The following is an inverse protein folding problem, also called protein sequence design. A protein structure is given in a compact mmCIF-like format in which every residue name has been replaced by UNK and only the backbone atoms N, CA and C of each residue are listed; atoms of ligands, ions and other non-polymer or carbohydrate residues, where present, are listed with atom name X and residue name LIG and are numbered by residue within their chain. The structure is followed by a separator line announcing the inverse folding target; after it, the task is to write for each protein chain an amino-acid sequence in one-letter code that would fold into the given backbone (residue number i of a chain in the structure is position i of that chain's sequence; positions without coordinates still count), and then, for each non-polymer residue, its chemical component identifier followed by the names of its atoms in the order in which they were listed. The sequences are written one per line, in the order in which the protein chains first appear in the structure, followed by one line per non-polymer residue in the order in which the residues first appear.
data_IF_890058679276
#
_entry.id   IF_890058679276
#
_cell.length_a   1.000
_cell.length_b   1.000
_cell.length_c   1.000
_cell.angle_alpha   90.00
_cell.angle_beta   90.00
_cell.angle_gamma   90.00
#
_symmetry.space_group_name_H-M   'P 1'
#
loop_
_entity.id
_entity.type
_entity.pdbx_description
1 polymer ?
#
# COMPACT_ATOMS: atom_id res chain seq x y z
N UNK A 1 23.83 -41.97 -48.06
CA UNK A 1 22.36 -42.41 -48.10
C UNK A 1 21.80 -41.51 -47.34
N UNK A 2 20.25 -40.93 -48.09
CA UNK A 2 19.90 -39.48 -47.91
C UNK A 2 18.98 -40.08 -46.85
N UNK A 3 19.26 -39.44 -45.94
CA UNK A 3 17.98 -39.70 -44.25
C UNK A 3 16.95 -38.64 -44.84
N UNK A 4 16.95 -38.09 -45.84
CA UNK A 4 16.39 -36.78 -45.70
C UNK A 4 15.20 -37.08 -46.54
N UNK A 5 14.94 -37.70 -47.52
CA UNK A 5 14.14 -38.14 -48.41
C UNK A 5 12.66 -38.57 -47.92
N UNK A 6 11.83 -37.55 -46.88
CA UNK A 6 10.63 -38.13 -46.55
C UNK A 6 9.81 -38.08 -46.80
N UNK A 7 9.01 -38.98 -47.10
CA UNK A 7 7.35 -38.50 -47.76
C UNK A 7 6.68 -37.26 -46.86
N UNK A 8 6.13 -36.21 -46.76
CA UNK A 8 6.16 -35.23 -46.17
C UNK A 8 4.46 -35.63 -45.25
N UNK A 9 3.55 -36.83 -45.63
CA UNK A 9 2.48 -36.73 -45.18
C UNK A 9 2.35 -38.48 -44.54
N UNK A 10 3.55 -38.93 -43.78
CA UNK A 10 3.84 -39.79 -43.14
C UNK A 10 4.36 -39.47 -41.94
N UNK A 11 3.68 -39.81 -40.83
CA UNK A 11 3.95 -40.46 -39.51
C UNK A 11 5.71 -41.21 -39.61
N UNK A 12 6.58 -40.88 -38.74
CA UNK A 12 7.57 -41.52 -38.47
C UNK A 12 7.65 -42.91 -38.13
N UNK A 13 8.13 -43.74 -38.10
CA UNK A 13 8.02 -45.03 -37.83
C UNK A 13 8.88 -45.20 -36.48
N UNK A 14 8.51 -45.89 -35.49
CA UNK A 14 9.62 -46.44 -34.23
C UNK A 14 11.16 -46.21 -34.87
N UNK A 15 11.45 -47.00 -35.42
CA UNK A 15 12.68 -47.64 -36.06
C UNK A 15 13.20 -46.07 -37.14
N UNK A 16 12.84 -45.31 -37.37
CA UNK A 16 13.27 -43.99 -38.24
C UNK A 16 13.91 -42.86 -36.91
N UNK A 17 12.42 -42.93 -35.96
CA UNK A 17 12.91 -41.91 -34.95
C UNK A 17 13.96 -42.42 -33.55
N UNK A 18 14.33 -43.88 -33.84
CA UNK A 18 15.37 -44.38 -32.96
C UNK A 18 16.72 -44.02 -33.80
N UNK A 19 16.80 -44.14 -35.27
CA UNK A 19 17.52 -43.77 -36.47
C UNK A 19 18.02 -42.80 -36.06
N UNK A 20 17.36 -41.61 -36.30
CA UNK A 20 17.53 -40.66 -35.97
C UNK A 20 18.26 -39.68 -34.78
N UNK A 21 17.50 -40.40 -33.68
CA UNK A 21 17.96 -39.85 -32.26
C UNK A 21 19.79 -40.37 -32.08
N UNK A 22 20.22 -41.65 -32.61
CA UNK A 22 21.33 -42.25 -32.43
C UNK A 22 21.89 -41.21 -33.17
N UNK A 23 21.16 -40.41 -34.80
CA UNK A 23 22.36 -39.92 -35.33
C UNK A 23 23.06 -38.52 -34.71
N UNK A 24 21.71 -38.07 -34.00
CA UNK A 24 21.81 -36.68 -33.56
C UNK A 24 22.80 -36.69 -32.02
N UNK A 25 22.44 -37.72 -31.53
CA UNK A 25 23.59 -38.26 -30.27
C UNK A 25 24.94 -38.05 -30.84
N UNK A 26 25.68 -38.75 -31.78
CA UNK A 26 26.76 -38.96 -32.71
C UNK A 26 27.45 -37.57 -32.92
N UNK A 27 26.48 -36.88 -33.41
CA UNK A 27 26.19 -35.64 -34.14
C UNK A 27 26.92 -34.65 -32.61
N UNK A 28 25.68 -34.52 -31.53
CA UNK A 28 26.07 -33.80 -30.39
C UNK A 28 27.22 -33.96 -29.27
N UNK A 29 27.85 -35.43 -29.68
CA UNK A 29 28.90 -35.72 -28.73
C UNK A 29 30.16 -35.62 -29.80
N UNK A 30 30.00 -35.00 -30.80
CA UNK A 30 31.37 -34.41 -31.42
C UNK A 30 30.88 -33.06 -31.84
N UNK A 31 30.27 -31.96 -31.35
CA UNK A 31 29.76 -31.07 -31.70
C UNK A 31 30.23 -30.01 -30.87
N UNK A 32 30.54 -28.61 -30.62
CA UNK A 32 31.01 -27.80 -29.41
C UNK A 32 29.50 -27.13 -28.96
N UNK A 33 29.39 -26.73 -27.63
CA UNK A 33 28.48 -26.43 -26.71
C UNK A 33 28.20 -25.17 -27.88
N UNK A 34 28.56 -24.09 -28.63
CA UNK A 34 27.58 -23.01 -29.16
C UNK A 34 27.35 -23.84 -30.56
N UNK A 35 27.82 -24.64 -30.97
CA UNK A 35 26.97 -25.13 -32.52
C UNK A 35 25.58 -26.50 -31.58
N UNK A 36 25.56 -26.97 -30.43
CA UNK A 36 24.43 -27.30 -30.20
C UNK A 36 23.56 -26.25 -29.38
N UNK A 37 23.70 -25.16 -28.98
CA UNK A 37 22.85 -24.25 -28.97
C UNK A 37 21.86 -23.56 -29.65
N UNK A 38 23.28 -23.22 -31.08
CA UNK A 38 22.54 -22.66 -32.33
C UNK A 38 21.26 -23.58 -33.15
N UNK A 39 22.02 -25.10 -32.44
CA UNK A 39 20.41 -25.51 -33.66
C UNK A 39 19.12 -25.83 -33.01
N UNK A 40 19.52 -26.65 -31.42
CA UNK A 40 18.59 -26.56 -30.38
C UNK A 40 19.38 -26.95 -28.93
N UNK A 41 18.75 -26.04 -28.02
CA UNK A 41 19.78 -26.62 -26.34
C UNK A 41 18.74 -27.11 -25.95
N UNK A 42 17.52 -28.05 -26.42
CA UNK A 42 17.30 -29.22 -25.91
C UNK A 42 17.98 -30.71 -26.33
N UNK A 43 18.93 -30.25 -27.44
CA UNK A 43 19.58 -31.53 -27.42
C UNK A 43 20.81 -31.49 -26.59
N UNK A 44 21.01 -30.69 -25.98
CA UNK A 44 21.87 -30.93 -24.47
C UNK A 44 21.74 -32.54 -23.58
N UNK A 45 20.38 -32.42 -23.77
CA UNK A 45 19.82 -33.30 -22.75
C UNK A 45 20.24 -34.39 -23.19
N UNK A 46 20.33 -35.20 -24.66
CA UNK A 46 20.68 -35.99 -25.26
C UNK A 46 21.96 -36.67 -25.44
N UNK A 47 22.64 -35.96 -24.63
CA UNK A 47 24.02 -36.26 -24.50
C UNK A 47 24.36 -36.68 -22.95
N UNK A 48 25.00 -38.37 -22.66
CA UNK A 48 24.53 -39.19 -21.57
C UNK A 48 26.12 -38.69 -21.09
N UNK A 49 26.95 -37.34 -20.97
CA UNK A 49 28.04 -37.56 -20.99
C UNK A 49 28.58 -36.14 -20.57
N UNK A 50 27.92 -35.25 -21.65
CA UNK A 50 27.65 -34.12 -20.98
C UNK A 50 27.19 -33.68 -19.46
N UNK A 51 27.56 -34.03 -18.69
CA UNK A 51 26.83 -33.34 -17.21
C UNK A 51 26.04 -32.05 -17.71
N UNK A 52 24.96 -31.97 -17.61
CA UNK A 52 24.46 -30.54 -17.67
C UNK A 52 25.28 -29.81 -16.50
N UNK A 53 25.70 -28.89 -16.73
CA UNK A 53 26.50 -28.23 -15.18
C UNK A 53 27.34 -29.21 -15.09
N UNK A 54 28.71 -29.25 -15.02
CA UNK A 54 29.51 -29.80 -13.86
C UNK A 54 29.15 -28.21 -12.97
N UNK A 55 28.14 -28.57 -11.97
CA UNK A 55 28.07 -27.12 -10.75
C UNK A 55 29.12 -27.82 -10.37
N UNK A 56 30.77 -26.69 -10.01
CA UNK A 56 31.59 -26.96 -9.56
C UNK A 56 31.65 -27.54 -8.32
N UNK A 57 31.99 -27.98 -7.16
CA UNK A 57 32.04 -28.57 -5.92
C UNK A 57 31.12 -28.15 -5.22
N UNK A 58 30.12 -27.70 -5.13
CA UNK A 58 29.75 -26.24 -4.20
C UNK A 58 30.32 -26.14 -2.68
N UNK A 59 31.26 -25.68 -1.84
CA UNK A 59 31.28 -25.27 -0.77
C UNK A 59 30.70 -24.91 -0.10
N UNK A 60 29.85 -25.84 0.87
CA UNK A 60 28.61 -25.44 2.03
C UNK A 60 29.43 -24.51 3.13
N UNK A 61 30.77 -23.86 3.45
CA UNK A 61 31.02 -22.80 3.85
C UNK A 61 30.93 -21.75 3.03
N UNK A 62 30.59 -20.81 4.26
CA UNK A 62 30.36 -19.43 3.55
C UNK A 62 31.72 -18.86 3.95
N UNK A 63 31.87 -17.75 2.38
CA UNK A 63 33.64 -17.51 2.44
C UNK A 63 33.40 -15.84 3.36
N UNK A 64 33.84 -16.03 4.52
CA UNK A 64 34.20 -14.75 5.19
C UNK A 64 34.51 -13.69 4.61
N UNK A 65 35.88 -14.00 4.05
CA UNK A 65 37.04 -13.50 3.33
C UNK A 65 36.74 -12.89 1.28
N UNK A 66 35.58 -13.35 1.38
CA UNK A 66 34.59 -12.82 -0.35
C UNK A 66 34.34 -11.32 -0.33
N UNK A 67 35.76 -10.74 -1.20
CA UNK A 67 34.77 -9.43 -1.74
C UNK A 67 34.70 -9.08 -3.45
N UNK A 68 33.59 -8.87 -3.40
CA UNK A 68 33.11 -8.69 -4.72
C UNK A 68 33.76 -7.81 -5.59
N UNK A 69 34.82 -7.77 -6.34
CA UNK A 69 35.40 -6.47 -6.44
C UNK A 69 34.53 -6.27 -8.39
N UNK A 70 34.98 -4.93 -8.76
CA UNK A 70 34.05 -4.86 -10.16
C UNK A 70 34.25 -5.63 -11.04
N UNK A 71 34.99 -6.46 -11.22
CA UNK A 71 35.22 -7.37 -12.32
C UNK A 71 34.42 -8.54 -12.16
N UNK A 72 34.18 -8.81 -10.87
CA UNK A 72 33.25 -9.80 -10.06
C UNK A 72 32.09 -9.45 -10.48
N UNK A 73 31.66 -7.98 -9.98
CA UNK A 73 30.28 -7.57 -10.36
C UNK A 73 29.60 -7.53 -12.02
N UNK A 74 31.07 -7.29 -12.69
CA UNK A 74 30.70 -6.95 -14.03
C UNK A 74 29.94 -8.23 -14.89
N UNK A 75 30.83 -9.43 -14.17
CA UNK A 75 30.42 -10.91 -14.77
C UNK A 75 28.64 -11.37 -14.43
N UNK A 76 28.39 -10.71 -13.69
CA UNK A 76 27.28 -10.96 -12.94
C UNK A 76 25.69 -10.93 -14.08
N UNK A 77 25.17 -11.93 -14.05
CA UNK A 77 24.40 -11.88 -15.23
C UNK A 77 23.19 -11.09 -15.37
N UNK A 78 22.82 -10.47 -16.27
CA UNK A 78 21.49 -9.26 -16.38
C UNK A 78 20.62 -9.71 -15.90
N UNK A 79 19.91 -10.64 -15.65
CA UNK A 79 18.55 -10.86 -15.06
C UNK A 79 17.16 -10.61 -16.20
N UNK A 80 17.70 -9.00 -15.80
CA UNK A 80 16.24 -8.17 -15.89
C UNK A 80 16.17 -7.60 -17.73
N UNK A 81 17.58 -7.51 -17.66
CA UNK A 81 17.70 -7.09 -19.60
C UNK A 81 18.64 -8.42 -20.03
N UNK A 82 18.22 -9.59 -19.37
CA UNK A 82 18.58 -11.33 -20.15
C UNK A 82 17.59 -11.40 -21.48
N UNK A 83 18.24 -12.56 -21.99
CA UNK A 83 17.53 -12.59 -23.22
C UNK A 83 15.68 -12.81 -23.52
N UNK A 84 15.64 -12.59 -24.39
CA UNK A 84 13.96 -12.34 -24.58
C UNK A 84 13.52 -13.27 -24.50
N UNK A 85 14.05 -14.75 -24.60
CA UNK A 85 13.56 -16.53 -24.60
C UNK A 85 13.21 -16.82 -23.27
N UNK A 86 13.33 -15.99 -22.02
CA UNK A 86 13.39 -16.83 -20.51
C UNK A 86 11.67 -16.13 -20.28
N UNK A 87 11.50 -15.22 -20.91
CA UNK A 87 10.14 -14.62 -20.40
C UNK A 87 8.94 -14.18 -21.22
N UNK A 88 8.30 -15.27 -21.50
CA UNK A 88 6.97 -15.06 -23.00
C UNK A 88 5.97 -14.69 -22.08
N UNK A 89 5.66 -13.38 -22.04
CA UNK A 89 4.32 -12.33 -21.82
C UNK A 89 3.82 -12.05 -23.06
N UNK A 90 2.85 -11.67 -22.67
CA UNK A 90 2.29 -10.57 -23.67
C UNK A 90 2.61 -9.08 -23.46
N UNK A 91 3.44 -8.36 -24.31
CA UNK A 91 3.91 -6.69 -24.48
C UNK A 91 2.44 -5.96 -24.09
N UNK A 92 2.35 -6.17 -22.72
CA UNK A 92 1.66 -4.34 -22.33
C UNK A 92 2.40 -4.10 -21.29
N UNK A 93 1.97 -2.85 -21.30
CA UNK A 93 2.22 -1.74 -19.95
C UNK A 93 1.28 -1.95 -18.65
N UNK A 94 2.01 -2.18 -17.62
CA UNK A 94 2.01 -2.49 -16.57
C UNK A 94 1.59 -1.15 -15.66
N UNK A 95 0.60 -1.01 -15.06
CA UNK A 95 0.62 0.38 -14.56
C UNK A 95 0.93 0.66 -13.32
N UNK A 96 1.35 -0.18 -12.57
CA UNK A 96 1.69 -0.48 -11.11
C UNK A 96 2.53 -2.07 -10.74
N UNK A 97 3.74 -1.59 -10.54
CA UNK A 97 4.84 -2.87 -10.41
C UNK A 97 5.74 -2.31 -9.71
N UNK A 98 6.18 -2.86 -8.04
CA UNK A 98 6.89 -2.28 -7.01
C UNK A 98 6.99 -3.45 -6.00
N UNK A 99 7.18 -2.51 -4.74
CA UNK A 99 7.29 -3.28 -3.31
C UNK A 99 5.97 -2.88 -2.82
N UNK A 100 5.52 -3.99 -1.86
CA UNK A 100 4.68 -3.14 -0.96
C UNK A 100 4.82 -3.88 0.29
N UNK A 101 4.11 -3.28 1.52
CA UNK A 101 4.30 -3.38 2.77
C UNK A 101 5.90 -3.38 3.35
N UNK A 102 6.89 -2.43 2.67
CA UNK A 102 7.98 -2.37 3.13
C UNK A 102 8.05 -1.81 4.45
N UNK A 103 8.72 -2.01 5.72
CA UNK A 103 8.86 -1.31 6.47
C UNK A 103 10.71 -0.61 6.66
N UNK A 104 10.00 0.40 7.67
CA UNK A 104 10.69 1.62 7.74
C UNK A 104 10.84 2.56 9.04
N UNK A 105 11.54 2.64 9.77
CA UNK A 105 11.60 3.70 10.89
C UNK A 105 11.77 4.82 10.01
N UNK A 106 10.47 5.57 10.05
CA UNK A 106 10.85 7.23 9.46
C UNK A 106 10.51 8.30 10.24
N UNK A 107 11.10 9.31 10.34
CA UNK A 107 11.50 10.15 11.70
C UNK A 107 10.10 11.91 11.15
N UNK A 108 9.41 12.05 11.86
CA UNK A 108 8.42 12.80 11.21
C UNK A 108 8.51 13.80 12.24
N UNK A 109 8.33 15.48 11.90
CA UNK A 109 8.00 16.38 12.38
C UNK A 109 6.41 16.82 13.31
N UNK A 110 6.51 17.01 14.12
CA UNK A 110 5.12 17.23 15.02
C UNK A 110 5.11 18.44 14.81
N UNK A 111 3.91 19.19 15.03
CA UNK A 111 3.42 20.32 15.24
C UNK A 111 3.74 20.69 17.26
N UNK A 112 3.21 19.67 17.81
CA UNK A 112 3.67 19.83 19.28
C UNK A 112 4.79 19.22 19.93
N UNK A 113 4.99 18.42 19.63
CA UNK A 113 6.18 17.08 20.52
C UNK A 113 7.69 17.12 19.54
N UNK A 114 8.11 17.92 18.76
CA UNK A 114 9.12 17.94 17.68
C UNK A 114 8.92 16.61 17.28
N UNK A 115 10.37 15.87 16.68
CA UNK A 115 10.29 14.74 16.22
C UNK A 115 10.38 13.24 16.81
N UNK A 116 9.65 12.72 16.07
CA UNK A 116 9.08 11.10 16.45
C UNK A 116 9.37 10.36 15.58
N UNK A 117 9.75 9.24 15.56
CA UNK A 117 10.74 7.91 14.43
C UNK A 117 9.40 6.91 14.93
N UNK A 118 9.10 6.73 13.95
CA UNK A 118 7.74 6.27 13.69
C UNK A 118 7.62 4.71 12.62
N UNK A 119 7.28 3.58 12.97
CA UNK A 119 7.39 2.36 12.18
C UNK A 119 6.39 2.54 11.57
N UNK A 120 6.94 2.62 9.96
CA UNK A 120 6.34 3.11 8.65
C UNK A 120 5.85 1.83 7.79
N UNK A 121 4.68 1.50 7.00
CA UNK A 121 4.65 0.35 6.38
C UNK A 121 4.48 1.83 5.11
N UNK A 122 5.87 1.17 4.12
CA UNK A 122 5.86 1.37 2.46
C UNK A 122 5.22 0.75 1.56
N UNK A 123 4.60 1.54 0.80
CA UNK A 123 4.32 0.50 -0.85
C UNK A 123 4.59 1.44 -1.86
N UNK A 124 6.01 1.00 -2.67
CA UNK A 124 6.68 2.06 -3.76
C UNK A 124 6.38 1.18 -5.11
N UNK A 125 5.63 2.12 -6.03
CA UNK A 125 5.23 1.76 -7.19
C UNK A 125 5.37 1.95 -8.41
N UNK A 126 6.13 1.78 -9.29
CA UNK A 126 6.05 2.62 -10.80
C UNK A 126 5.33 2.05 -11.44
N UNK A 127 5.02 3.01 -13.18
CA UNK A 127 4.54 2.37 -14.10
C UNK A 127 5.84 1.24 -15.02
N UNK A 128 5.08 0.82 -15.76
CA UNK A 128 6.26 -0.50 -17.03
C UNK A 128 5.51 -0.29 -17.97
N UNK A 129 6.36 0.27 -18.92
CA UNK A 129 6.38 0.15 -20.40
C UNK A 129 6.44 -1.12 -20.87
N UNK A 130 5.84 -1.32 -21.51
CA UNK A 130 5.18 -2.76 -22.87
C UNK A 130 6.56 -3.65 -22.91
N UNK A 131 7.94 -2.87 -23.39
CA UNK A 131 9.11 -3.16 -23.80
C UNK A 131 9.87 -3.62 -22.93
N UNK A 132 9.61 -3.53 -21.76
CA UNK A 132 10.87 -3.73 -20.73
C UNK A 132 10.03 -4.69 -19.75
N UNK A 133 10.83 -5.92 -19.71
CA UNK A 133 10.78 -7.01 -18.80
C UNK A 133 10.41 -7.02 -17.47
N UNK A 134 11.15 -5.80 -16.64
CA UNK A 134 11.04 -5.74 -15.23
C UNK A 134 11.47 -4.42 -14.88
N UNK A 135 11.74 -4.84 -13.30
CA UNK A 135 12.44 -3.35 -12.53
C UNK A 135 12.88 -4.36 -11.56
N UNK A 136 13.87 -3.69 -11.06
CA UNK A 136 14.96 -3.67 -9.72
C UNK A 136 14.52 -3.50 -9.01
N UNK A 137 13.41 -3.78 -8.22
CA UNK A 137 12.85 -3.70 -6.98
C UNK A 137 13.81 -3.43 -5.71
N UNK A 138 15.10 -3.82 -5.64
CA UNK A 138 16.07 -3.01 -4.56
C UNK A 138 16.64 -2.06 -4.71
N UNK A 139 16.20 -1.08 -6.00
CA UNK A 139 16.50 0.33 -6.18
C UNK A 139 15.57 1.17 -5.53
N UNK A 140 14.46 0.53 -5.81
CA UNK A 140 13.41 1.23 -4.73
C UNK A 140 13.89 1.12 -3.90
N UNK A 141 13.80 0.11 -2.86
CA UNK A 141 14.34 0.41 -1.37
C UNK A 141 15.54 1.09 -1.22
N UNK A 142 16.65 1.00 -2.05
CA UNK A 142 17.58 1.76 -2.08
C UNK A 142 17.40 3.03 -1.76
N UNK A 143 16.65 4.05 -2.71
CA UNK A 143 15.90 4.88 -2.84
C UNK A 143 15.93 5.31 -1.54
N UNK A 144 15.07 4.55 -0.48
CA UNK A 144 14.54 4.98 0.91
C UNK A 144 15.22 4.91 1.89
N UNK A 145 16.16 4.20 1.54
CA UNK A 145 17.38 4.11 2.88
C UNK A 145 18.35 5.16 2.84
N UNK A 146 17.72 5.93 1.37
CA UNK A 146 19.43 7.07 0.94
C UNK A 146 18.46 8.06 2.17
N UNK A 147 17.42 8.14 1.86
CA UNK A 147 16.23 9.42 2.35
C UNK A 147 15.96 9.14 3.80
N UNK A 148 15.84 7.99 3.95
CA UNK A 148 15.19 7.65 5.88
C UNK A 148 16.13 8.27 7.22
N UNK A 149 17.25 8.59 6.91
CA UNK A 149 18.26 9.34 8.31
C UNK A 149 17.29 10.75 8.61
N UNK A 150 16.68 11.34 6.70
CA UNK A 150 16.27 13.06 6.79
C UNK A 150 14.99 12.87 7.65
N UNK A 151 14.25 13.88 8.39
CA UNK A 151 13.22 14.48 8.83
C UNK A 151 12.12 14.15 7.90
N UNK A 152 11.08 13.34 7.75
CA UNK A 152 9.98 13.09 7.00
C UNK A 152 9.59 15.09 6.08
N UNK A 153 9.71 15.09 5.16
CA UNK A 153 8.48 15.79 4.35
C UNK A 153 8.37 14.97 2.91
N UNK A 154 7.12 16.09 2.44
CA UNK A 154 6.62 16.05 1.12
C UNK A 154 8.04 16.18 0.28
N UNK A 155 8.72 16.85 0.47
CA UNK A 155 9.56 17.15 -0.35
C UNK A 155 10.90 15.91 -0.48
N UNK A 156 11.03 15.00 0.77
CA UNK A 156 12.30 14.20 0.85
C UNK A 156 11.47 13.12 0.25
N UNK A 157 9.50 12.94 0.13
CA UNK A 157 9.54 11.77 -0.57
C UNK A 157 9.42 12.29 -2.03
N UNK A 158 9.13 13.41 -2.96
CA UNK A 158 9.05 13.62 -3.85
C UNK A 158 10.86 13.53 -4.14
N UNK A 159 11.90 13.89 -3.42
CA UNK A 159 13.23 13.45 -3.94
C UNK A 159 13.25 12.13 -3.78
N UNK A 160 12.75 11.18 -3.43
CA UNK A 160 12.91 10.07 -3.17
C UNK A 160 12.28 9.32 -4.54
N UNK A 161 10.96 9.66 -4.66
CA UNK A 161 10.18 9.80 -5.91
C UNK A 161 11.03 10.03 -7.13
N UNK A 162 11.58 11.35 -7.30
CA UNK A 162 12.74 11.37 -8.83
C UNK A 162 13.74 10.72 -8.96
N UNK A 163 14.17 10.13 -7.81
CA UNK A 163 15.31 9.59 -7.78
C UNK A 163 14.67 8.22 -8.42
N UNK A 164 14.15 7.29 -7.95
CA UNK A 164 13.34 6.21 -8.19
C UNK A 164 12.93 5.90 -9.86
N UNK A 165 11.88 6.77 -9.83
CA UNK A 165 11.84 7.00 -11.60
C UNK A 165 13.11 7.15 -11.96
N UNK A 166 13.90 8.11 -11.81
CA UNK A 166 15.13 8.30 -13.17
C UNK A 166 15.96 7.10 -13.41
N UNK A 167 16.38 5.97 -12.05
CA UNK A 167 16.81 4.84 -11.94
C UNK A 167 15.66 3.34 -12.76
N UNK A 168 14.76 3.74 -12.86
CA UNK A 168 13.71 3.17 -13.29
C UNK A 168 13.28 3.20 -14.64
N UNK A 169 13.62 4.37 -15.66
CA UNK A 169 13.13 4.88 -16.46
C UNK A 169 11.42 4.73 -16.90
N UNK A 170 10.96 5.33 -15.59
CA UNK A 170 9.92 5.34 -15.45
C UNK A 170 8.86 6.47 -15.76
N UNK A 171 7.57 6.39 -16.41
CA UNK A 171 6.84 7.82 -16.27
C UNK A 171 6.41 8.05 -15.32
N UNK A 172 5.76 7.39 -14.36
CA UNK A 172 4.39 7.06 -13.70
C UNK A 172 4.77 6.73 -12.22
N UNK A 173 4.37 7.40 -10.61
CA UNK A 173 4.91 7.01 -9.40
C UNK A 173 3.65 6.87 -8.79
N UNK A 174 4.01 6.17 -8.04
CA UNK A 174 3.19 5.90 -6.20
C UNK A 174 4.05 5.61 -5.25
N UNK A 175 3.98 6.38 -4.08
CA UNK A 175 4.50 6.28 -2.83
C UNK A 175 3.17 6.24 -1.59
N UNK A 176 2.86 4.93 -1.11
CA UNK A 176 1.41 4.89 0.05
C UNK A 176 3.33 4.94 1.32
N UNK A 177 2.81 5.50 2.36
CA UNK A 177 3.23 5.32 4.26
C UNK A 177 1.96 5.32 4.77
N UNK A 178 2.21 4.01 5.62
CA UNK A 178 1.24 4.15 6.65
C UNK A 178 1.89 4.01 8.27
N UNK A 179 1.10 4.76 9.21
CA UNK A 179 1.54 4.39 10.11
C UNK A 179 0.79 4.60 11.53
N UNK A 180 1.05 4.84 12.56
CA UNK A 180 0.17 4.74 13.68
C UNK A 180 1.13 6.01 14.51
N UNK A 181 0.07 7.23 14.35
CA UNK A 181 0.73 8.57 15.05
C UNK A 181 0.00 8.59 16.57
N UNK A 182 1.03 8.92 17.42
CA UNK A 182 0.72 9.32 18.58
C UNK A 182 0.23 10.66 19.26
N UNK A 183 -0.66 10.57 19.69
CA UNK A 183 -0.95 12.34 20.24
C UNK A 183 -1.18 11.91 21.88
N UNK A 184 -0.75 13.19 22.65
CA UNK A 184 -1.47 13.49 23.72
C UNK A 184 -2.81 13.69 24.08
N UNK A 185 -3.35 13.43 24.94
CA UNK A 185 -4.63 13.20 24.79
C UNK A 185 -4.93 13.52 26.24
N UNK A 186 -5.70 14.54 26.90
CA UNK A 186 -6.07 14.95 28.15
C UNK A 186 -7.59 14.13 28.27
N UNK A 187 -7.81 13.53 29.68
CA UNK A 187 -9.14 12.99 29.83
C UNK A 187 -10.29 14.10 29.88
N UNK A 188 -11.82 13.96 29.99
CA UNK A 188 -12.45 14.96 29.87
C UNK A 188 -12.66 15.72 31.09
N UNK A 189 -12.84 15.13 32.28
CA UNK A 189 -12.74 15.29 33.46
C UNK A 189 -11.48 15.69 34.77
N UNK A 190 -10.82 14.46 34.37
CA UNK A 190 -10.09 13.81 35.85
C UNK A 190 -8.75 14.81 35.54
N UNK A 191 -8.38 15.19 34.29
CA UNK A 191 -7.29 15.70 33.51
C UNK A 191 -6.15 14.91 33.68
N UNK A 192 -6.02 13.60 33.45
CA UNK A 192 -5.34 12.23 33.05
C UNK A 192 -4.68 12.42 31.82
N UNK A 193 -3.51 12.45 31.64
CA UNK A 193 -2.98 12.46 30.33
C UNK A 193 -2.95 11.09 29.71
N UNK A 194 -3.22 10.71 28.33
CA UNK A 194 -2.79 9.43 28.16
C UNK A 194 -2.47 9.48 26.64
N UNK A 195 -1.95 8.53 25.27
CA UNK A 195 -1.82 8.47 24.23
C UNK A 195 -2.84 7.65 23.44
N UNK A 196 -3.30 9.11 22.39
CA UNK A 196 -4.13 8.07 21.47
C UNK A 196 -3.28 8.01 20.36
N UNK A 197 -3.79 6.82 19.62
CA UNK A 197 -2.76 6.69 18.01
C UNK A 197 -3.88 6.78 17.23
N UNK A 198 -3.61 7.47 16.43
CA UNK A 198 -4.32 7.32 14.75
C UNK A 198 -3.50 6.83 13.97
N UNK A 199 -4.45 6.56 13.16
CA UNK A 199 -4.06 5.61 12.17
C UNK A 199 -4.15 6.87 10.61
N UNK A 200 -2.64 7.04 10.28
CA UNK A 200 -2.53 7.98 9.08
C UNK A 200 -2.07 7.13 7.91
N UNK A 201 -2.01 7.52 6.48
CA UNK A 201 -1.62 7.33 5.42
C UNK A 201 -1.13 9.10 4.90
N UNK A 202 -0.41 8.87 4.27
CA UNK A 202 0.31 9.56 3.28
C UNK A 202 0.75 9.10 2.01
N UNK A 203 0.49 9.74 0.81
CA UNK A 203 0.01 9.42 -0.52
C UNK A 203 0.98 10.18 -1.59
N UNK A 204 2.14 9.89 -2.19
CA UNK A 204 2.10 10.62 -3.49
C UNK A 204 2.09 10.39 -4.73
N UNK A 205 1.28 11.03 -5.66
CA UNK A 205 0.62 9.90 -6.96
C UNK A 205 1.67 10.88 -7.80
N UNK A 206 2.39 10.81 -8.82
CA UNK A 206 3.16 11.45 -10.16
C UNK A 206 2.77 10.49 -11.11
N UNK A 207 1.56 11.45 -11.57
CA UNK A 207 1.05 10.80 -12.95
C UNK A 207 1.43 12.10 -14.11
N UNK A 208 2.41 11.49 -15.26
CA UNK A 208 2.27 12.53 -16.13
C UNK A 208 3.31 13.88 -15.95
N UNK A 209 4.14 13.67 -14.42
CA UNK A 209 4.93 14.94 -14.10
C UNK A 209 3.88 15.34 -12.75
N UNK A 210 2.99 15.82 -13.14
CA UNK A 210 2.30 16.14 -11.87
C UNK A 210 1.74 15.60 -10.59
N UNK A 211 2.59 15.84 -9.84
CA UNK A 211 2.54 15.28 -8.05
C UNK A 211 0.60 15.37 -7.30
N UNK A 212 0.27 14.78 -6.77
CA UNK A 212 -0.65 15.00 -6.02
C UNK A 212 -0.15 14.70 -4.84
N UNK A 213 -0.33 14.82 -3.64
CA UNK A 213 -0.25 15.06 -2.24
C UNK A 213 -1.60 14.54 -1.79
N UNK A 214 -1.91 13.49 -0.86
CA UNK A 214 -2.83 12.84 -0.22
C UNK A 214 -2.53 12.59 1.54
N UNK A 215 -3.13 13.11 2.26
CA UNK A 215 -3.51 12.62 3.44
C UNK A 215 -4.39 11.79 3.97
N UNK A 216 -4.18 10.82 4.86
CA UNK A 216 -5.82 10.17 5.10
C UNK A 216 -5.64 9.86 6.62
N UNK A 217 -6.95 10.13 7.05
CA UNK A 217 -6.42 9.75 8.39
C UNK A 217 -7.94 8.94 8.94
N UNK A 218 -8.26 7.68 9.86
CA UNK A 218 -8.82 7.25 9.93
C UNK A 218 -9.14 7.53 11.90
N UNK A 219 -10.04 8.28 12.01
CA UNK A 219 -10.58 8.87 12.97
C UNK A 219 -12.06 8.14 13.58
N UNK A 220 -11.65 7.83 15.37
CA UNK A 220 -12.50 7.11 15.98
C UNK A 220 -13.39 7.96 16.66
N UNK A 221 -14.55 7.25 16.59
CA UNK A 221 -15.72 7.71 17.39
C UNK A 221 -16.62 7.48 17.42
N UNK A 222 -17.48 7.66 18.80
CA UNK A 222 -18.63 7.35 19.55
C UNK A 222 -19.97 7.57 18.69
N UNK A 223 -20.84 7.03 18.13
CA UNK A 223 -22.09 7.33 17.67
C UNK A 223 -23.42 7.04 18.50
N UNK A 224 -24.11 8.05 18.99
CA UNK A 224 -25.38 7.77 19.63
C UNK A 224 -26.21 7.97 18.39
N UNK A 225 -27.41 6.64 18.14
CA UNK A 225 -28.29 7.29 17.40
C UNK A 225 -29.47 8.13 17.82
N UNK A 226 -29.64 9.32 17.29
CA UNK A 226 -30.87 10.24 17.16
C UNK A 226 -32.38 9.46 17.44
N UNK A 227 -32.57 8.90 17.01
CA UNK A 227 -33.72 7.96 16.52
C UNK A 227 -33.70 7.19 18.15
N UNK A 228 -32.65 6.32 18.61
CA UNK A 228 -32.71 5.60 20.14
C UNK A 228 -32.78 6.68 20.90
N UNK A 229 -32.22 7.80 20.55
CA UNK A 229 -32.11 8.54 21.94
C UNK A 229 -33.53 9.33 22.31
N UNK A 230 -34.43 9.51 21.33
CA UNK A 230 -35.52 10.10 21.23
C UNK A 230 -36.58 9.17 21.94
N UNK A 231 -36.66 7.99 21.66
CA UNK A 231 -37.15 6.85 21.69
C UNK A 231 -36.85 6.38 23.38
N UNK A 232 -35.77 6.32 23.95
CA UNK A 232 -35.35 6.04 24.86
C UNK A 232 -36.27 7.29 26.21
N UNK A 233 -35.82 8.46 25.26
CA UNK A 233 -36.91 9.47 26.30
C UNK A 233 -38.05 9.49 26.59
N UNK A 234 -39.05 9.15 25.26
CA UNK A 234 -39.87 8.74 25.07
C UNK A 234 -40.50 7.69 26.20
N UNK A 235 -39.59 7.05 26.39
CA UNK A 235 -40.06 5.20 27.17
C UNK A 235 -40.15 5.85 28.79
N UNK A 236 -38.96 7.00 29.20
CA UNK A 236 -38.67 7.66 30.37
C UNK A 236 -39.99 8.42 30.73
N UNK A 237 -40.85 9.19 29.75
CA UNK A 237 -41.36 9.94 30.03
C UNK A 237 -43.16 9.52 30.17
N UNK A 238 -43.28 8.64 29.27
CA UNK A 238 -44.27 7.89 28.93
C UNK A 238 -45.27 7.01 30.03
N UNK A 239 -43.79 5.97 30.29
CA UNK A 239 -44.23 4.92 30.96
C UNK A 239 -43.11 4.88 32.68
N UNK A 240 -42.19 5.74 33.06
CA UNK A 240 -41.41 5.61 34.02
C UNK A 240 -40.02 4.57 33.55
N UNK A 241 -40.54 4.23 32.44
CA UNK A 241 -39.64 3.03 32.14
C UNK A 241 -37.70 3.32 32.21
N UNK A 242 -37.06 3.17 32.61
CA UNK A 242 -35.26 2.90 32.34
C UNK A 242 -35.49 2.38 30.58
N UNK A 243 -34.85 3.19 29.94
CA UNK A 243 -34.35 2.77 28.36
C UNK A 243 -32.66 3.44 28.08
N UNK A 244 -31.83 3.14 27.08
CA UNK A 244 -31.07 3.70 26.93
C UNK A 244 -30.75 3.26 25.50
N UNK A 245 -30.21 4.21 24.86
CA UNK A 245 -30.45 4.59 23.46
C UNK A 245 -28.83 3.36 23.11
N UNK A 246 -29.06 3.44 22.04
CA UNK A 246 -27.99 2.16 21.53
C UNK A 246 -26.58 3.12 21.11
N UNK A 247 -25.31 3.25 21.43
CA UNK A 247 -24.15 3.94 20.58
C UNK A 247 -23.02 2.79 20.36
N UNK A 248 -22.35 2.91 19.67
CA UNK A 248 -21.49 2.30 18.87
C UNK A 248 -20.00 3.20 18.54
N UNK A 249 -19.15 2.41 18.45
CA UNK A 249 -17.87 2.87 17.84
C UNK A 249 -18.20 3.05 16.47
N UNK A 250 -17.35 4.03 15.75
CA UNK A 250 -17.64 4.75 15.03
C UNK A 250 -16.23 4.98 14.12
N UNK A 251 -16.55 4.74 12.74
CA UNK A 251 -14.89 5.42 12.39
C UNK A 251 -15.03 6.04 10.67
N UNK A 252 -14.76 7.10 10.60
CA UNK A 252 -14.68 8.11 9.26
C UNK A 252 -12.79 7.94 8.72
N UNK A 253 -12.56 7.41 7.60
CA UNK A 253 -11.67 7.87 7.06
C UNK A 253 -11.87 8.92 5.81
N UNK A 254 -10.86 10.00 6.35
CA UNK A 254 -10.81 11.49 5.89
C UNK A 254 -9.48 11.26 4.99
N UNK A 255 -9.61 11.58 3.46
CA UNK A 255 -8.68 11.62 2.61
C UNK A 255 -8.61 13.12 2.08
N UNK A 256 -7.70 13.92 2.24
CA UNK A 256 -7.90 15.53 1.83
C UNK A 256 -6.38 15.14 0.99
N UNK A 257 -6.44 15.88 -0.53
CA UNK A 257 -5.71 16.28 -1.37
C UNK A 257 -5.04 17.79 -0.89
N UNK A 258 -3.70 17.85 -0.79
CA UNK A 258 -3.44 19.20 -0.17
C UNK A 258 -3.00 20.31 -1.41
N UNK A 259 -3.25 21.14 -0.80
CA UNK A 259 -3.11 22.16 -1.88
C UNK A 259 -1.56 22.57 -2.45
N UNK A 260 -1.66 22.67 -3.57
CA UNK A 260 -0.09 22.75 -4.26
C UNK A 260 0.15 24.44 -3.82
N UNK A 261 1.47 24.61 -3.23
CA UNK A 261 1.99 25.60 -2.73
C UNK A 261 1.67 26.10 -1.03
N UNK A 262 0.40 25.53 -0.77
CA UNK A 262 0.04 26.20 0.58
C UNK A 262 0.89 25.66 1.73
N UNK A 263 0.80 26.31 3.24
CA UNK A 263 1.13 25.88 4.35
C UNK A 263 0.89 24.47 4.70
N UNK A 264 1.80 23.70 6.22
CA UNK A 264 1.95 22.81 6.28
C UNK A 264 0.85 22.48 7.01
N UNK A 265 -0.10 21.41 6.25
CA UNK A 265 -0.91 20.71 7.24
C UNK A 265 -0.65 19.88 7.95
N UNK A 266 -0.65 20.06 9.67
CA UNK A 266 -0.35 19.21 10.06
C UNK A 266 -0.63 17.89 10.20
N UNK A 267 -0.83 16.76 11.23
CA UNK A 267 -1.60 15.83 11.87
C UNK A 267 -2.53 16.40 12.46
N UNK A 268 -1.88 16.98 13.61
CA UNK A 268 -2.77 17.19 14.59
C UNK A 268 -3.97 18.53 14.16
N UNK A 269 -3.81 18.85 13.10
CA UNK A 269 -4.38 20.02 12.56
C UNK A 269 -5.72 19.31 11.70
N UNK A 270 -5.45 18.65 10.87
CA UNK A 270 -6.60 17.73 10.94
C UNK A 270 -7.49 16.54 11.48
N UNK A 271 -6.66 16.51 12.56
CA UNK A 271 -7.21 15.79 14.07
C UNK A 271 -8.45 16.51 14.51
N UNK A 272 -7.67 17.75 14.93
CA UNK A 272 -8.77 18.84 14.79
C UNK A 272 -9.63 19.03 14.60
N UNK A 273 -9.53 19.48 13.37
CA UNK A 273 -10.51 19.28 12.33
C UNK A 273 -11.82 18.47 12.61
N UNK A 274 -11.11 17.17 12.62
CA UNK A 274 -12.35 16.15 12.84
C UNK A 274 -13.01 16.37 13.98
N UNK A 275 -12.04 16.33 15.35
CA UNK A 275 -12.41 17.11 16.53
C UNK A 275 -14.01 17.87 16.85
N UNK A 276 -13.13 18.83 16.06
CA UNK A 276 -14.19 20.06 16.00
C UNK A 276 -15.88 19.49 15.45
N UNK A 277 -15.61 18.68 14.29
CA UNK A 277 -17.13 18.34 13.33
C UNK A 277 -17.82 17.42 14.07
N UNK A 278 -17.25 16.36 14.90
CA UNK A 278 -17.51 15.38 15.82
C UNK A 278 -16.81 14.94 16.88
N UNK A 279 -17.57 15.85 18.11
CA UNK A 279 -16.75 16.17 19.24
C UNK A 279 -16.46 14.35 20.26
N UNK A 280 -17.32 13.75 19.74
CA UNK A 280 -17.44 12.32 20.45
C UNK A 280 -16.09 11.15 20.31
N UNK A 281 -14.93 11.72 19.68
CA UNK A 281 -14.07 11.07 19.93
C UNK A 281 -13.85 9.92 20.98
N UNK A 282 -13.27 8.98 20.88
CA UNK A 282 -12.42 7.81 21.80
C UNK A 282 -11.88 7.85 22.88
N UNK A 283 -12.07 8.16 24.43
CA UNK A 283 -11.14 8.38 25.19
C UNK A 283 -10.02 6.77 25.64
N UNK A 284 -9.10 7.28 25.41
CA UNK A 284 -7.57 6.63 26.06
C UNK A 284 -7.59 6.29 27.39
N UNK A 285 -7.62 7.35 28.65
CA UNK A 285 -7.53 7.35 29.67
C UNK A 285 -9.13 8.02 30.81
N UNK A 286 -9.44 6.85 31.45
CA UNK A 286 -10.68 7.54 31.99
C UNK A 286 -10.88 7.07 33.47
N UNK A 287 -11.33 7.81 34.32
CA UNK A 287 -11.97 7.72 35.83
C UNK A 287 -13.63 7.95 35.27
N UNK A 288 -14.00 7.19 36.56
CA UNK A 288 -15.93 6.81 36.67
C UNK A 288 -16.45 8.38 36.39
N UNK A 289 -15.93 9.85 36.35
CA UNK A 289 -15.82 11.34 36.25
C UNK A 289 -15.74 11.50 34.88
N UNK A 290 -14.62 10.87 33.74
CA UNK A 290 -14.69 11.00 32.65
C UNK A 290 -15.45 10.31 31.99
N UNK A 291 -15.83 8.71 32.28
CA UNK A 291 -16.89 8.00 31.88
C UNK A 291 -18.56 8.27 31.99
N UNK A 292 -18.87 9.05 33.18
CA UNK A 292 -19.94 9.83 32.99
C UNK A 292 -20.27 10.92 32.24
N UNK A 293 -19.03 12.19 31.98
CA UNK A 293 -19.10 12.78 30.73
C UNK A 293 -18.84 12.79 29.38
N UNK A 294 -17.93 11.37 28.98
CA UNK A 294 -18.19 10.86 27.88
C UNK A 294 -20.19 9.95 27.27
N UNK A 295 -20.53 9.66 28.54
CA UNK A 295 -21.98 9.30 28.32
C UNK A 295 -22.94 10.81 28.26
N UNK A 296 -22.70 11.85 29.07
CA UNK A 296 -23.56 13.16 28.80
C UNK A 296 -23.18 14.07 27.32
N UNK A 297 -21.65 13.65 26.97
CA UNK A 297 -20.77 14.35 25.20
C UNK A 297 -22.05 13.27 24.50
N UNK A 298 -22.01 11.96 24.50
CA UNK A 298 -22.41 11.36 23.30
C UNK A 298 -24.14 11.64 24.03
N UNK A 299 -24.90 11.80 24.97
CA UNK A 299 -26.17 12.08 24.70
C UNK A 299 -26.71 13.57 23.82
N UNK A 300 -25.50 14.80 24.24
CA UNK A 300 -25.59 15.90 24.12
C UNK A 300 -25.07 15.90 22.14
N UNK A 301 -24.54 14.98 21.81
CA UNK A 301 -24.27 15.21 20.16
C UNK A 301 -24.56 13.45 19.54
N UNK A 302 -26.13 13.40 19.35
CA UNK A 302 -26.64 12.14 18.37
C UNK A 302 -26.23 12.41 16.85
N UNK A 303 -26.09 10.98 16.60
CA UNK A 303 -25.65 12.03 14.87
C UNK A 303 -25.66 10.19 14.33
N UNK A 304 -26.58 10.79 12.94
CA UNK A 304 -26.76 9.81 11.87
C UNK A 304 -25.56 9.89 10.72
N UNK A 305 -24.92 8.61 10.50
CA UNK A 305 -23.90 8.80 9.30
C UNK A 305 -24.03 9.44 8.50
N UNK A 306 -24.80 10.00 8.06
CA UNK A 306 -25.06 11.07 6.95
C UNK A 306 -24.71 12.69 7.19
N UNK A 307 -25.24 12.60 8.91
CA UNK A 307 -24.48 13.99 9.15
C UNK A 307 -23.30 13.98 9.82
N UNK A 308 -22.65 12.76 10.13
CA UNK A 308 -21.37 12.66 10.20
C UNK A 308 -20.54 13.22 9.19
N UNK A 309 -20.71 12.73 7.67
CA UNK A 309 -20.15 12.80 6.91
C UNK A 309 -19.99 14.46 6.43
N UNK A 310 -21.61 14.99 6.02
CA UNK A 310 -21.40 16.73 5.72
C UNK A 310 -20.86 16.86 7.17
N UNK A 311 -20.39 17.03 8.61
CA UNK A 311 -20.22 17.76 9.29
C UNK A 311 -18.63 17.52 9.31
N UNK A 312 -17.94 16.63 8.78
CA UNK A 312 -16.43 16.49 8.44
C UNK A 312 -16.28 16.97 7.21
N UNK A 313 -16.85 17.10 6.12
CA UNK A 313 -16.87 18.14 5.22
C UNK A 313 -17.06 19.35 5.18
N UNK A 314 -18.06 20.25 5.92
CA UNK A 314 -17.73 21.37 6.75
C UNK A 314 -16.56 21.70 7.03
N UNK A 315 -16.41 20.84 8.05
CA UNK A 315 -14.95 21.13 8.65
C UNK A 315 -14.32 21.08 7.84
N UNK A 316 -13.71 20.21 6.69
CA UNK A 316 -12.74 20.63 5.91
C UNK A 316 -12.52 21.88 5.21
N UNK A 317 -13.71 22.06 4.33
CA UNK A 317 -14.18 23.60 3.86
C UNK A 317 -13.66 24.84 4.14
N UNK A 318 -13.29 24.50 5.40
CA UNK A 318 -13.07 25.65 6.50
C UNK A 318 -11.05 26.26 6.06
N UNK A 319 -10.77 24.87 5.94
CA UNK A 319 -9.15 25.22 5.69
C UNK A 319 -8.47 25.29 4.08
N UNK A 320 -7.92 26.31 3.69
CA UNK A 320 -7.66 26.58 2.65
C UNK A 320 -6.51 26.10 2.05
N UNK A 321 -5.75 25.02 2.85
CA UNK A 321 -4.70 24.08 2.87
C UNK A 321 -5.21 22.82 2.11
N UNK A 322 -6.76 22.62 2.16
CA UNK A 322 -7.54 21.42 1.89
C UNK A 322 -8.05 21.56 0.76
N UNK A 323 -7.60 20.62 -0.74
CA UNK A 323 -8.39 20.68 -1.75
C UNK A 323 -9.30 20.20 -1.85
N UNK A 324 -9.39 18.39 -2.83
CA UNK A 324 -10.54 17.77 -2.96
C UNK A 324 -10.15 16.87 -1.80
N UNK A 325 -11.04 16.38 -1.46
CA UNK A 325 -11.76 15.48 -0.28
C UNK A 325 -12.77 14.13 -0.60
N UNK A 326 -12.50 13.29 0.19
CA UNK A 326 -12.89 12.33 0.79
C UNK A 326 -13.00 12.08 2.13
N UNK A 327 -14.47 11.38 2.68
CA UNK A 327 -15.23 11.12 3.93
C UNK A 327 -16.10 10.04 3.72
N UNK A 328 -15.45 8.76 4.38
CA UNK A 328 -16.00 7.64 4.28
C UNK A 328 -16.20 6.92 6.02
N UNK A 329 -17.25 7.17 5.99
CA UNK A 329 -17.99 7.03 7.65
C UNK A 329 -18.31 5.72 7.66
N UNK A 330 -18.33 5.03 8.58
CA UNK A 330 -19.23 3.48 9.27
C UNK A 330 -19.39 3.63 10.40
N UNK A 331 -20.60 3.62 11.17
CA UNK A 331 -21.11 3.94 12.22
C UNK A 331 -21.36 1.95 12.12
N UNK A 332 -20.69 1.13 13.08
CA UNK A 332 -20.68 0.02 13.66
C UNK A 332 -21.46 -0.76 14.19
N UNK A 333 -22.90 -0.48 13.81
CA UNK A 333 -24.53 -0.58 14.59
C UNK A 333 -23.98 -1.74 15.41
N UNK A 334 -24.38 -0.92 16.59
CA UNK A 334 -24.70 -2.23 18.03
C UNK A 334 -25.95 -2.94 18.09
N UNK A 335 -27.23 -2.56 16.95
CA UNK A 335 -28.60 -2.65 16.95
C UNK A 335 -28.49 -3.11 16.17
N UNK A 336 -27.73 -3.25 14.93
CA UNK A 336 -27.30 -4.96 13.93
C UNK A 336 -26.69 -5.64 13.49
N UNK A 337 -26.36 -6.41 13.01
CA UNK A 337 -25.39 -7.30 12.03
C UNK A 337 -24.38 -6.42 11.07
N UNK A 338 -24.94 -5.37 10.62
CA UNK A 338 -24.51 -5.04 9.75
C UNK A 338 -24.33 -3.16 10.11
N UNK A 339 -22.84 -2.34 9.47
CA UNK A 339 -23.04 -1.32 9.52
C UNK A 339 -23.77 -0.10 8.88
N UNK A 340 -23.47 1.03 9.14
CA UNK A 340 -24.68 1.62 8.48
C UNK A 340 -23.47 3.01 7.88
N UNK A 341 -23.35 2.93 6.76
CA UNK A 341 -22.24 3.76 5.97
C UNK A 341 -22.54 5.22 5.14
N UNK A 342 -21.48 5.70 4.32
CA UNK A 342 -21.78 6.96 3.97
C UNK A 342 -20.24 7.19 3.40
N UNK A 343 -20.45 7.91 2.31
CA UNK A 343 -18.79 8.35 1.32
C UNK A 343 -20.15 10.09 1.06
N UNK A 344 -19.14 10.58 0.92
CA UNK A 344 -18.74 11.94 0.75
C UNK A 344 -17.95 12.34 0.14
N UNK A 345 -18.00 13.29 -1.60
CA UNK A 345 -16.59 13.65 -1.89
C UNK A 345 -16.29 15.12 -2.44
N UNK A 346 -15.73 15.83 -2.28
CA UNK A 346 -15.42 16.79 -2.89
C UNK A 346 -14.62 16.84 -4.04
N UNK A 347 -14.81 17.94 -5.17
CA UNK A 347 -13.98 17.55 -6.68
C UNK A 347 -13.72 16.68 -7.35
N UNK A 348 -12.58 16.48 -8.03
CA UNK A 348 -12.72 15.10 -8.87
C UNK A 348 -11.36 14.05 -8.75
N UNK A 349 -10.70 14.42 -7.73
CA UNK A 349 -9.55 13.66 -7.10
C UNK A 349 -10.29 12.04 -6.63
N UNK A 350 -11.32 12.68 -6.00
CA UNK A 350 -11.62 11.18 -5.48
C UNK A 350 -13.31 10.56 -5.94
N UNK A 351 -13.73 11.39 -6.78
CA UNK A 351 -14.99 11.02 -7.68
C UNK A 351 -15.23 9.77 -7.96
N UNK A 352 -14.15 8.80 -8.46
CA UNK A 352 -14.24 7.70 -9.34
C UNK A 352 -14.12 6.29 -8.34
N UNK A 353 -13.61 6.72 -7.32
CA UNK A 353 -13.30 6.07 -6.16
C UNK A 353 -14.28 5.68 -4.81
N UNK A 354 -15.54 6.97 -5.17
CA UNK A 354 -16.74 6.81 -4.36
C UNK A 354 -17.30 5.73 -4.62
N UNK A 355 -17.81 5.50 -5.51
CA UNK A 355 -18.30 3.85 -5.90
C UNK A 355 -17.29 2.42 -5.66
N UNK A 356 -16.37 2.67 -5.07
CA UNK A 356 -15.94 1.53 -4.41
C UNK A 356 -16.15 0.93 -3.45
N UNK A 357 -17.20 -0.60 -3.59
CA UNK A 357 -17.47 -0.77 -2.30
C UNK A 357 -16.34 -1.39 -1.41
N UNK A 358 -14.98 -1.48 -1.76
CA UNK A 358 -13.70 -2.04 -0.82
C UNK A 358 -13.79 -0.43 0.12
N UNK A 359 -14.17 0.47 0.36
CA UNK A 359 -13.73 1.51 0.66
C UNK A 359 -14.20 0.80 2.50
N UNK A 360 -14.97 0.32 2.29
CA UNK A 360 -15.95 -0.15 3.60
C UNK A 360 -15.29 -1.01 4.48
N UNK A 361 -14.31 -1.94 3.65
CA UNK A 361 -13.94 -3.26 3.97
C UNK A 361 -12.76 -3.23 4.64
N UNK A 362 -12.26 -1.51 5.13
CA UNK A 362 -10.82 -1.68 5.19
C UNK A 362 -11.04 -0.29 7.00
N UNK A 363 -12.41 0.17 7.06
CA UNK A 363 -13.03 0.83 7.89
C UNK A 363 -13.63 0.02 9.49
N UNK A 364 -12.56 -1.10 9.56
CA UNK A 364 -12.87 -2.02 11.03
C UNK A 364 -11.35 -1.43 12.21
N UNK A 365 -12.13 -1.12 13.10
CA UNK A 365 -10.80 -0.73 13.76
C UNK A 365 -10.34 -2.17 14.56
N UNK A 366 -9.24 -2.51 14.71
CA UNK A 366 -8.92 -3.38 15.26
C UNK A 366 -7.58 -4.53 14.68
N UNK A 367 -7.03 -3.45 13.55
CA UNK A 367 -5.84 -4.56 12.67
C UNK A 367 -4.74 -4.32 13.53
#
# INVERSE_FOLDING_TARGET
MNVFNRDIDREPTRAEAERALALLRDWAGAASDGEIETLDPALSALCPGRAVSDYPTLSRTYPDGFEADAAYKASLPDLQNGPASLIRGARRQIQHVGISNFRLPIRFHTRENGDLTLETSVTGTVSLEAEKKGINMSRIMRSFYAHAERTFSFQVIEAALASYKADLESFDARIMMCFSFPMKMRSLRSGLDGFQYYDFALELVETAGVPLKIMHLDYVYSSTCPCSLELSEHARRERGQLATPHSQRSVARISVALEPGGDCLWFEDLIDLCRKAVPTETQVMVKREDEQAFAELNAANPIFVEDAARLFAEALLTDPRIGDFRVVASHQESLHSHDAVSVLTEGATFAADSLDPKLFSTLVHGR
#
